data_IF_888372910402
#
_entry.id   IF_888372910402
#
_cell.length_a   1.000
_cell.length_b   1.000
_cell.length_c   1.000
_cell.angle_alpha   90.00
_cell.angle_beta   90.00
_cell.angle_gamma   90.00
#
_symmetry.space_group_name_H-M   'P 1'
#
loop_
_entity.id
_entity.type
_entity.pdbx_description
1 polymer ?
#
# COMPACT_ATOMS: atom_id res chain seq x y z
N UNK A 1 11.02 15.91 -4.51
CA UNK A 1 9.93 15.20 -4.95
C UNK A 1 9.22 14.18 -4.60
N UNK A 2 10.22 12.96 -5.24
CA UNK A 2 9.78 11.54 -4.83
C UNK A 2 9.53 10.79 -3.38
N UNK A 3 10.21 11.05 -2.38
CA UNK A 3 10.24 10.73 -1.14
C UNK A 3 9.23 11.18 -0.02
N UNK A 4 8.28 12.53 -0.85
CA UNK A 4 7.29 12.80 -0.64
C UNK A 4 6.08 11.60 -1.13
N UNK A 5 5.37 11.30 -2.26
CA UNK A 5 4.93 11.13 -3.46
C UNK A 5 4.99 9.34 -2.39
N UNK A 6 6.18 8.69 -2.26
CA UNK A 6 6.36 7.22 -1.36
C UNK A 6 5.56 7.32 -0.40
N UNK A 7 6.22 8.27 0.58
CA UNK A 7 5.74 8.31 1.78
C UNK A 7 3.99 8.54 1.95
N UNK A 8 3.60 9.17 1.15
CA UNK A 8 2.02 9.37 1.18
C UNK A 8 1.48 8.17 0.64
N UNK A 9 1.57 7.61 -0.10
CA UNK A 9 1.31 6.16 -0.55
C UNK A 9 1.43 5.04 0.23
N UNK A 10 2.28 5.27 1.01
CA UNK A 10 2.58 4.35 2.12
C UNK A 10 1.44 4.30 3.37
N UNK A 11 0.86 5.98 3.94
CA UNK A 11 -0.18 6.26 4.28
C UNK A 11 -1.24 5.83 4.25
N UNK A 12 -1.69 5.59 2.86
CA UNK A 12 -2.69 5.68 2.29
C UNK A 12 -3.08 4.40 2.05
N UNK A 13 -1.99 3.43 1.73
CA UNK A 13 -1.83 2.01 1.84
C UNK A 13 -2.47 1.88 3.26
N UNK A 14 -1.83 2.14 4.56
CA UNK A 14 -1.97 1.41 5.82
C UNK A 14 -3.62 1.87 6.39
N UNK A 15 -4.19 3.14 5.63
CA UNK A 15 -5.38 3.68 6.06
C UNK A 15 -6.66 2.54 5.51
N UNK A 16 -5.74 2.38 4.05
CA UNK A 16 -6.89 1.87 3.21
C UNK A 16 -7.17 0.30 4.23
N UNK A 17 -6.15 -0.35 4.48
CA UNK A 17 -5.76 -1.69 4.86
C UNK A 17 -6.91 -1.76 6.57
N UNK A 18 -6.76 -0.53 6.94
CA UNK A 18 -7.30 -0.37 8.22
C UNK A 18 -8.79 -0.14 8.36
N UNK A 19 -9.12 0.44 7.41
CA UNK A 19 -10.78 0.76 7.07
C UNK A 19 -11.58 -0.64 6.71
N UNK A 20 -10.69 -1.76 5.93
CA UNK A 20 -10.99 -3.09 5.89
C UNK A 20 -11.06 -3.79 6.96
N UNK A 21 -10.32 -3.51 8.13
CA UNK A 21 -10.21 -4.20 9.48
C UNK A 21 -9.47 -5.18 9.16
N UNK A 22 -8.49 -5.09 8.53
CA UNK A 22 -7.52 -5.97 8.03
C UNK A 22 -6.02 -5.80 8.86
N UNK A 23 -5.54 -6.77 9.58
CA UNK A 23 -4.13 -7.14 10.45
C UNK A 23 -3.22 -6.64 9.29
N UNK A 24 -1.97 -6.19 9.34
CA UNK A 24 -0.59 -6.99 8.13
C UNK A 24 -0.96 -8.34 8.19
N UNK A 25 -1.15 -9.12 8.73
CA UNK A 25 -0.94 -10.29 8.70
C UNK A 25 -2.31 -11.14 7.59
N UNK A 26 -3.30 -10.22 7.91
CA UNK A 26 -4.29 -10.69 6.79
C UNK A 26 -3.86 -10.24 5.39
N UNK A 27 -3.65 -9.17 5.38
CA UNK A 27 -3.38 -8.74 4.07
C UNK A 27 -2.16 -9.43 3.13
N UNK A 28 -0.99 -9.82 4.40
CA UNK A 28 0.17 -10.45 4.26
C UNK A 28 -0.37 -12.21 3.31
N UNK A 29 -1.51 -12.70 4.25
CA UNK A 29 -2.18 -13.92 3.88
C UNK A 29 -2.66 -13.82 2.74
N UNK A 30 -3.95 -12.93 1.93
CA UNK A 30 -4.36 -12.22 0.97
C UNK A 30 -3.79 -12.25 -0.51
N UNK A 31 -2.49 -11.12 -0.02
CA UNK A 31 -2.10 -10.78 -1.20
C UNK A 31 -0.64 -11.88 -1.57
N UNK A 32 -0.11 -12.70 -0.87
CA UNK A 32 0.92 -13.39 -1.01
C UNK A 32 1.77 -13.06 -0.51
N UNK A 33 2.04 -11.78 -0.10
CA UNK A 33 3.30 -10.88 0.06
C UNK A 33 3.68 -11.44 1.55
N UNK A 34 4.87 -11.25 1.95
CA UNK A 34 5.65 -11.39 3.07
C UNK A 34 4.93 -10.39 4.01
N UNK A 35 5.05 -10.47 5.45
CA UNK A 35 4.55 -9.40 6.50
C UNK A 35 5.42 -8.09 6.66
N UNK A 36 6.92 -8.78 6.75
CA UNK A 36 8.19 -7.71 6.49
C UNK A 36 7.97 -6.57 5.07
N UNK A 37 7.33 -7.09 3.93
CA UNK A 37 6.82 -6.61 2.26
C UNK A 37 5.89 -5.42 2.96
N UNK A 38 4.76 -5.65 3.12
CA UNK A 38 4.12 -4.75 3.64
C UNK A 38 4.52 -3.60 4.54
N UNK A 39 4.79 -4.14 6.07
CA UNK A 39 5.66 -3.32 6.90
C UNK A 39 6.50 -2.10 6.37
N UNK A 40 7.41 -2.38 4.76
CA UNK A 40 8.18 -1.59 4.55
C UNK A 40 8.17 -1.31 3.36
N UNK A 41 6.56 -1.22 2.82
CA UNK A 41 5.62 -0.91 2.19
C UNK A 41 4.67 0.54 2.93
N UNK A 42 4.30 0.15 4.09
CA UNK A 42 3.45 0.89 4.91
C UNK A 42 4.63 1.82 5.43
N UNK A 43 5.62 1.84 5.54
CA UNK A 43 6.36 2.19 6.60
C UNK A 43 7.08 3.71 5.52
N UNK A 44 7.14 3.26 3.76
CA UNK A 44 7.74 4.33 2.91
C UNK A 44 9.01 3.32 2.54
N UNK A 45 9.90 2.88 3.09
CA UNK A 45 10.62 2.02 2.77
C UNK A 45 11.71 2.66 1.69
N UNK A 46 12.62 2.21 1.31
CA UNK A 46 13.25 2.15 -0.30
C UNK A 46 13.65 1.03 -1.07
N UNK A 47 13.93 -0.10 -0.19
CA UNK A 47 14.11 -1.25 -0.36
C UNK A 47 13.10 -2.10 -1.23
N UNK A 48 11.95 -1.62 -0.77
CA UNK A 48 11.02 -2.37 -1.40
C UNK A 48 9.73 -1.35 -1.85
N UNK A 49 9.61 -1.43 -3.87
CA UNK A 49 9.79 0.18 -5.03
C UNK A 49 8.15 -0.64 -4.74
N UNK A 50 6.91 0.57 -4.95
CA UNK A 50 5.36 0.14 -5.38
C UNK A 50 5.78 0.05 -7.02
N UNK A 51 5.86 -1.02 -7.39
CA UNK A 51 5.50 -1.93 -8.84
C UNK A 51 4.35 -1.66 -9.20
N UNK A 52 3.62 -1.68 -10.34
CA UNK A 52 2.45 -1.93 -11.20
C UNK A 52 1.33 -2.64 -10.45
N UNK A 53 2.64 -3.89 -10.95
CA UNK A 53 2.25 -5.44 -10.36
C UNK A 53 1.74 -5.25 -9.30
N UNK A 54 2.62 -4.83 -8.23
CA UNK A 54 2.43 -4.92 -6.91
C UNK A 54 0.92 -4.04 -6.30
N UNK A 55 1.07 -2.77 -6.88
CA UNK A 55 -0.57 -1.72 -6.60
C UNK A 55 -1.66 -2.64 -7.52
N UNK A 56 -1.64 -2.67 -8.25
CA UNK A 56 -2.50 -3.78 -9.13
C UNK A 56 -3.26 -4.69 -8.16
N UNK A 57 -2.54 -5.64 -7.48
CA UNK A 57 -2.52 -6.74 -6.17
C UNK A 57 -3.15 -6.06 -5.57
N UNK A 58 -2.52 -4.88 -4.77
CA UNK A 58 -2.84 -4.51 -3.82
C UNK A 58 -4.40 -4.06 -3.53
N UNK A 59 -4.91 -3.39 -5.06
CA UNK A 59 -6.31 -2.48 -5.34
C UNK A 59 -7.25 -3.85 -5.33
N UNK A 60 -6.65 -4.70 -5.75
CA UNK A 60 -7.39 -5.97 -5.73
C UNK A 60 -8.01 -6.93 -4.67
N UNK A 61 -6.84 -7.25 -3.75
CA UNK A 61 -6.69 -7.54 -2.41
C UNK A 61 -7.98 -6.29 -1.35
N UNK A 62 -7.80 -5.33 -1.53
CA UNK A 62 -8.47 -4.50 -1.11
C UNK A 62 -9.42 -3.80 -1.65
N UNK A 63 -10.04 -4.02 -2.55
CA UNK A 63 -11.20 -4.10 -3.24
C UNK A 63 -11.11 -2.20 -2.88
N UNK A 64 -10.50 -1.87 -3.72
CA UNK A 64 -10.26 -0.09 -3.96
C UNK A 64 -9.74 -0.06 -5.45
N UNK A 65 -9.67 1.60 -6.08
CA UNK A 65 -9.19 1.89 -7.47
C UNK A 65 -7.93 2.44 -6.99
N UNK A 66 -6.81 2.25 -7.82
CA UNK A 66 -5.73 3.21 -8.12
C UNK A 66 -6.00 4.45 -7.86
N UNK A 67 -6.72 5.10 -7.55
CA UNK A 67 -6.58 6.78 -7.54
C UNK A 67 -7.21 6.87 -5.84
N UNK A 68 -7.67 5.68 -5.12
CA UNK A 68 -7.35 5.70 -3.65
C UNK A 68 -5.81 5.54 -3.13
N UNK A 69 -5.28 5.03 -3.62
CA UNK A 69 -3.69 5.07 -3.48
C UNK A 69 -2.83 6.32 -3.75
N UNK A 70 -3.31 7.61 -4.86
CA UNK A 70 -2.61 8.68 -4.50
C UNK A 70 -3.42 10.13 -3.95
N UNK A 71 -4.76 9.55 -3.33
CA UNK A 71 -5.32 10.88 -2.43
C UNK A 71 -4.37 11.52 -1.86
N UNK A 72 -4.84 13.02 -1.97
CA UNK A 72 -4.10 14.31 -1.49
C UNK A 72 -2.52 14.33 -2.24
N UNK A 73 -2.51 13.69 -3.48
CA UNK A 73 -1.45 13.74 -4.47
C UNK A 73 -1.30 15.46 -5.24
N UNK A 74 -2.57 15.21 -5.65
CA UNK A 74 -2.74 16.42 -6.78
C UNK A 74 -3.74 17.69 -6.23
N UNK A 75 -2.74 18.25 -5.48
CA UNK A 75 -3.21 19.52 -5.11
C UNK A 75 -2.96 20.58 -6.43
#
# INVERSE_FOLDING_TARGET
MMLFVRKRMAGNLQALRQMRELSVADLASRSGLSVDTLLALESGSVTVPFTFELLLLLCVVLDVEPNDFFEGLYC
#
